data_IF_815323589223
#
_entry.id   IF_815323589223
#
_cell.length_a   1.000
_cell.length_b   1.000
_cell.length_c   1.000
_cell.angle_alpha   90.00
_cell.angle_beta   90.00
_cell.angle_gamma   90.00
#
_symmetry.space_group_name_H-M   'P 1'
#
loop_
_entity.id
_entity.type
_entity.pdbx_description
1 polymer ?
#
# COMPACT_ATOMS: atom_id res chain seq x y z
N UNK A 1 13.74 14.52 13.43
CA UNK A 1 13.76 13.85 12.31
C UNK A 1 13.38 15.14 10.84
N UNK A 2 14.04 15.19 9.68
CA UNK A 2 14.37 15.90 8.94
C UNK A 2 13.08 15.52 7.86
N UNK A 3 12.30 16.71 7.74
CA UNK A 3 10.82 16.95 6.62
C UNK A 3 11.08 16.01 5.51
N UNK A 4 10.35 15.17 5.11
CA UNK A 4 10.59 14.84 3.93
C UNK A 4 9.98 15.59 2.61
N UNK A 5 10.41 15.79 1.63
CA UNK A 5 9.77 16.11 0.24
C UNK A 5 9.36 14.92 -0.36
N UNK A 6 7.93 15.39 -1.46
CA UNK A 6 6.68 15.00 -1.83
C UNK A 6 7.48 14.04 -3.05
N UNK A 7 8.92 14.37 -3.66
CA UNK A 7 9.06 13.02 -4.16
C UNK A 7 9.85 11.65 -3.64
N UNK A 8 9.99 11.82 -1.93
CA UNK A 8 10.52 10.45 -1.51
C UNK A 8 9.08 10.12 -1.37
N UNK A 9 8.25 10.54 -1.09
CA UNK A 9 6.76 9.42 -0.80
C UNK A 9 6.37 9.02 -2.17
N UNK A 10 6.46 9.67 -2.73
CA UNK A 10 6.36 8.80 -4.37
C UNK A 10 6.73 7.86 -4.68
N UNK A 11 8.39 8.11 -4.03
CA UNK A 11 9.34 6.75 -4.42
C UNK A 11 9.20 5.80 -3.66
N UNK A 12 8.58 6.41 -2.05
CA UNK A 12 8.93 5.07 -2.03
C UNK A 12 6.74 3.83 -2.01
N UNK A 13 5.92 4.94 -2.90
CA UNK A 13 4.73 4.31 -3.15
C UNK A 13 5.31 3.33 -4.71
N UNK A 14 6.17 3.76 -5.46
CA UNK A 14 6.60 2.78 -6.98
C UNK A 14 7.24 1.66 -6.07
N UNK A 15 8.23 1.81 -5.11
CA UNK A 15 9.43 0.99 -4.75
C UNK A 15 7.85 -0.25 -4.39
N UNK A 16 7.10 0.14 -3.23
CA UNK A 16 5.99 -0.14 -2.56
C UNK A 16 5.76 -1.06 -3.99
N UNK A 17 4.87 -0.49 -4.15
CA UNK A 17 3.99 -1.31 -5.84
C UNK A 17 5.23 -2.25 -6.27
N UNK A 18 6.45 -1.80 -6.63
CA UNK A 18 7.12 -2.65 -7.72
C UNK A 18 7.50 -4.27 -6.84
N UNK A 19 7.65 -4.34 -5.23
CA UNK A 19 7.81 -5.23 -4.53
C UNK A 19 6.46 -6.31 -4.23
N UNK A 20 5.31 -5.34 -4.16
CA UNK A 20 4.08 -6.04 -4.63
C UNK A 20 3.78 -6.69 -5.62
N UNK A 21 3.99 -6.23 -7.01
CA UNK A 21 4.19 -6.76 -8.17
C UNK A 21 5.09 -8.04 -8.46
N UNK A 22 6.38 -7.71 -7.94
CA UNK A 22 7.40 -9.20 -8.11
C UNK A 22 7.00 -10.16 -7.39
N UNK A 23 5.98 -9.53 -5.72
CA UNK A 23 5.98 -10.80 -5.00
C UNK A 23 4.43 -11.94 -5.24
N UNK A 24 3.78 -11.16 -6.17
CA UNK A 24 2.52 -12.21 -6.53
C UNK A 24 2.83 -12.53 -8.16
N UNK A 25 3.76 -11.98 -8.47
CA UNK A 25 4.11 -12.72 -9.83
C UNK A 25 4.51 -13.93 -10.72
N UNK A 26 3.27 -14.40 -11.15
CA UNK A 26 3.20 -16.12 -11.77
C UNK A 26 2.62 -16.98 -10.34
N UNK A 27 2.60 -16.21 -9.13
CA UNK A 27 1.64 -16.45 -8.13
C UNK A 27 0.14 -17.48 -8.36
N UNK A 28 0.11 -18.60 -8.21
CA UNK A 28 -0.94 -18.82 -7.87
C UNK A 28 -1.89 -18.08 -6.62
N UNK A 29 -3.02 -18.18 -6.58
CA UNK A 29 -4.17 -17.94 -5.27
C UNK A 29 -3.42 -18.46 -4.52
N UNK A 30 -3.60 -20.00 -4.29
CA UNK A 30 -3.17 -20.96 -3.37
C UNK A 30 -1.79 -21.01 -2.98
N UNK A 31 -0.49 -20.66 -3.58
CA UNK A 31 0.53 -20.34 -3.50
C UNK A 31 0.87 -18.92 -2.68
N UNK A 32 0.37 -18.07 -3.09
CA UNK A 32 0.44 -16.87 -2.51
C UNK A 32 -0.22 -17.31 -0.62
N UNK A 33 -1.79 -17.19 -0.83
CA UNK A 33 -2.72 -17.59 0.53
C UNK A 33 -1.46 -18.99 1.37
N UNK A 34 -0.67 -19.55 0.89
CA UNK A 34 0.19 -20.59 1.87
C UNK A 34 1.38 -20.05 2.13
N UNK A 35 1.82 -19.05 1.49
CA UNK A 35 3.58 -18.34 1.91
C UNK A 35 3.13 -17.17 3.12
N UNK A 36 2.67 -17.30 3.92
CA UNK A 36 2.87 -16.35 5.33
C UNK A 36 3.55 -15.54 4.85
N UNK A 37 5.05 -15.39 4.21
CA UNK A 37 6.12 -14.43 4.49
C UNK A 37 5.24 -13.47 3.53
N UNK A 38 5.42 -13.89 2.34
CA UNK A 38 5.05 -13.31 1.21
C UNK A 38 3.51 -12.26 1.06
N UNK A 39 2.70 -12.91 2.29
CA UNK A 39 1.47 -12.26 2.30
C UNK A 39 1.92 -10.82 3.64
N UNK A 40 2.79 -11.60 4.46
CA UNK A 40 3.01 -10.34 5.36
C UNK A 40 3.61 -9.10 4.56
N UNK A 41 4.36 -9.11 3.50
CA UNK A 41 5.26 -8.28 2.96
C UNK A 41 4.69 -7.84 1.68
N UNK A 42 3.26 -8.29 1.65
CA UNK A 42 2.52 -7.40 0.63
C UNK A 42 1.84 -6.14 1.35
N UNK A 43 1.16 -7.33 2.56
CA UNK A 43 0.11 -6.00 3.45
C UNK A 43 1.24 -5.03 4.23
N UNK A 44 2.36 -4.84 4.55
CA UNK A 44 3.04 -3.91 5.30
C UNK A 44 3.87 -2.85 4.17
N UNK A 45 3.78 -3.58 2.41
CA UNK A 45 3.82 -2.58 1.14
C UNK A 45 2.89 -1.51 1.10
N UNK A 46 1.26 -2.24 1.00
CA UNK A 46 0.28 -1.97 1.37
C UNK A 46 0.57 -0.39 1.84
N UNK A 47 0.61 -1.03 3.20
CA UNK A 47 0.75 -0.12 4.88
C UNK A 47 1.31 1.29 4.32
N UNK A 48 2.49 0.83 3.82
CA UNK A 48 3.78 2.38 3.18
C UNK A 48 2.96 2.85 2.02
N UNK A 49 2.33 2.24 1.20
CA UNK A 49 1.43 2.82 0.19
C UNK A 49 0.78 4.02 0.66
N UNK A 50 -0.28 3.58 1.73
CA UNK A 50 -1.86 4.24 2.62
C UNK A 50 -0.81 5.64 3.28
N UNK A 51 0.37 5.02 3.73
CA UNK A 51 1.14 6.41 4.88
C UNK A 51 1.63 7.12 3.83
N UNK A 52 2.29 6.60 3.38
CA UNK A 52 2.91 7.53 1.94
C UNK A 52 1.70 8.78 1.60
N UNK A 53 0.72 8.08 0.91
CA UNK A 53 -0.55 8.81 0.87
C UNK A 53 -0.66 10.42 1.42
N UNK A 54 -0.95 10.17 2.84
CA UNK A 54 -0.97 10.72 3.90
C UNK A 54 -0.56 11.97 3.76
N UNK A 55 0.91 12.04 3.53
CA UNK A 55 1.50 12.92 3.52
C UNK A 55 1.70 13.71 2.02
N UNK A 56 1.13 13.09 1.38
CA UNK A 56 0.68 14.14 -0.10
C UNK A 56 0.22 15.64 0.61
N UNK A 57 0.19 16.71 0.01
CA UNK A 57 -0.88 17.69 0.20
C UNK A 57 -2.16 17.60 -0.26
N UNK A 58 -3.03 18.65 -0.25
CA UNK A 58 -4.13 18.27 -0.24
C UNK A 58 -4.42 19.11 -1.93
N UNK A 59 -3.60 20.12 -2.58
CA UNK A 59 -3.28 20.46 -3.39
C UNK A 59 -2.87 19.85 -4.33
N UNK A 60 -2.33 19.00 -4.23
CA UNK A 60 -1.68 17.65 -5.41
C UNK A 60 -2.69 17.15 -5.24
N UNK A 61 -3.79 16.60 -4.32
CA UNK A 61 -4.56 15.38 -4.55
C UNK A 61 -5.81 16.28 -5.31
N UNK A 62 -5.89 17.40 -5.15
CA UNK A 62 -7.36 18.33 -6.17
C UNK A 62 -6.58 18.04 -7.23
N UNK A 63 -5.29 18.35 -7.39
CA UNK A 63 -5.08 18.57 -9.09
C UNK A 63 -5.06 17.02 -9.92
N UNK A 64 -5.06 15.86 -8.73
CA UNK A 64 -5.21 14.54 -9.24
C UNK A 64 -6.60 13.56 -8.62
N UNK A 65 -8.01 14.24 -9.05
CA UNK A 65 -9.02 13.88 -8.44
C UNK A 65 -9.64 12.73 -8.77
N UNK A 66 -8.97 11.65 -9.85
CA UNK A 66 -9.31 10.53 -10.55
C UNK A 66 -8.43 9.49 -10.06
N UNK A 67 -7.46 10.13 -8.75
CA UNK A 67 -7.30 9.02 -8.09
C UNK A 67 -7.94 8.64 -6.61
N UNK A 68 -7.87 7.35 -6.45
CA UNK A 68 -8.64 7.46 -4.83
C UNK A 68 -8.09 7.40 -3.98
N UNK A 69 -7.72 8.85 -3.50
CA UNK A 69 -7.11 9.19 -1.66
C UNK A 69 -7.41 8.89 -0.90
N UNK A 70 -8.38 9.16 -1.24
CA UNK A 70 -9.24 8.69 0.24
C UNK A 70 -9.86 6.95 0.36
N UNK A 71 -9.43 6.06 -0.56
CA UNK A 71 -9.89 4.77 -0.36
C UNK A 71 -8.42 3.80 -0.26
N UNK A 72 -6.99 4.58 -0.66
CA UNK A 72 -5.71 3.90 -0.79
C UNK A 72 -5.04 4.27 1.05
N UNK A 73 -5.41 5.61 1.19
CA UNK A 73 -5.29 5.96 2.76
C UNK A 73 -5.92 5.32 3.75
N UNK A 74 -7.24 5.30 3.21
CA UNK A 74 -8.23 4.05 4.12
C UNK A 74 -8.00 2.52 4.41
N UNK A 75 -7.12 2.41 3.43
CA UNK A 75 -6.65 0.88 3.60
C UNK A 75 -5.77 0.41 4.26
N UNK A 76 -4.66 1.62 4.64
CA UNK A 76 -3.79 1.48 5.67
C UNK A 76 -4.49 1.38 7.12
N UNK A 77 -5.42 2.51 7.19
CA UNK A 77 -6.04 1.96 8.86
C UNK A 77 -6.99 0.69 8.78
N UNK A 78 -7.50 0.41 8.24
CA UNK A 78 -8.01 -1.03 7.59
C UNK A 78 -6.61 -2.44 8.35
N UNK A 79 -5.54 -2.22 7.12
CA UNK A 79 -4.89 -3.45 7.50
C UNK A 79 -3.55 -3.13 9.15
N UNK A 80 -3.96 -1.53 9.32
CA UNK A 80 -3.34 -2.05 10.67
C UNK A 80 -3.85 -1.97 11.76
N UNK A 81 -5.03 -1.70 11.59
CA UNK A 81 -6.19 -1.66 12.79
C UNK A 81 -7.22 -2.42 13.12
N UNK A 82 -7.58 -3.41 12.09
CA UNK A 82 -8.57 -4.39 11.35
C UNK A 82 -7.86 -5.63 10.94
N UNK A 83 -6.49 -5.76 11.35
CA UNK A 83 -5.95 -6.78 11.13
C UNK A 83 -6.57 -7.97 10.83
N UNK A 84 -7.08 -8.73 12.19
CA UNK A 84 -7.84 -9.98 12.31
C UNK A 84 -8.84 -10.07 11.38
N UNK A 85 -9.74 -9.37 10.63
CA UNK A 85 -10.28 -9.02 9.78
C UNK A 85 -9.78 -8.79 8.09
N UNK A 86 -9.09 -9.40 8.08
CA UNK A 86 -8.04 -8.95 6.47
C UNK A 86 -8.42 -10.49 6.06
N UNK A 87 -9.38 -10.15 4.73
CA UNK A 87 -9.90 -11.40 3.58
C UNK A 87 -8.36 -11.17 2.88
N UNK A 88 -7.83 -12.89 2.52
CA UNK A 88 -6.99 -12.93 1.78
C UNK A 88 -7.14 -12.99 0.11
N UNK A 89 -9.05 -12.92 -0.04
CA UNK A 89 -9.70 -12.97 -1.35
C UNK A 89 -9.68 -11.43 -2.16
N UNK A 90 -9.58 -10.60 -0.93
CA UNK A 90 -10.07 -9.04 -1.15
C UNK A 90 -8.04 -8.10 -1.41
N UNK A 91 -7.23 -8.77 -0.49
CA UNK A 91 -5.86 -8.58 -0.84
C UNK A 91 -5.23 -9.02 -1.98
#
# INVERSE_FOLDING_TARGET
MTRRELNEYLNDILMAIDQVQSLTYQQSFESFKNNSVNFLAIIQNLVIIGEAIKNVSSDVREDYPHVPWKSIAGMRDKLVHEYWAIDEQVV
#
